data_IF_132246195816
#
_entry.id   IF_132246195816
#
_cell.length_a   1.000
_cell.length_b   1.000
_cell.length_c   1.000
_cell.angle_alpha   90.00
_cell.angle_beta   90.00
_cell.angle_gamma   90.00
#
_symmetry.space_group_name_H-M   'P 1'
#
loop_
_entity.id
_entity.type
_entity.pdbx_description
1 polymer ?
#
# COMPACT_ATOMS: atom_id res chain seq x y z
N UNK A 1 16.84 -16.92 33.27
CA UNK A 1 16.52 -16.50 31.69
C UNK A 1 15.57 -17.01 31.38
N UNK A 2 14.39 -17.01 30.71
CA UNK A 2 12.91 -17.74 30.56
C UNK A 2 13.83 -17.74 28.95
N UNK A 3 13.87 -19.28 28.37
CA UNK A 3 13.81 -19.16 26.99
C UNK A 3 12.55 -18.50 26.05
N UNK A 4 12.84 -17.43 25.14
CA UNK A 4 11.82 -17.07 24.87
C UNK A 4 11.36 -18.09 23.84
N UNK A 5 10.32 -18.18 23.95
CA UNK A 5 8.80 -18.87 22.79
C UNK A 5 8.90 -18.60 21.45
N UNK A 6 9.79 -18.37 20.47
CA UNK A 6 9.22 -18.29 19.12
C UNK A 6 9.25 -18.90 17.99
N UNK A 7 7.85 -18.60 17.64
CA UNK A 7 7.61 -19.23 16.59
C UNK A 7 8.16 -18.23 14.73
N UNK A 8 8.60 -18.94 14.10
CA UNK A 8 8.83 -18.56 12.96
C UNK A 8 7.64 -18.73 11.78
N UNK A 9 7.13 -17.87 10.67
CA UNK A 9 6.38 -18.69 9.93
C UNK A 9 6.51 -17.40 8.44
N UNK A 10 6.47 -17.95 7.52
CA UNK A 10 6.70 -17.39 5.93
C UNK A 10 5.16 -17.85 5.35
N UNK A 11 4.85 -16.40 5.31
CA UNK A 11 3.45 -16.47 4.60
C UNK A 11 3.72 -16.37 2.88
N UNK A 12 3.25 -17.21 2.05
CA UNK A 12 3.36 -16.72 0.24
C UNK A 12 2.35 -17.34 0.06
N UNK A 13 1.68 -16.99 -1.24
CA UNK A 13 0.32 -17.07 -2.04
C UNK A 13 0.49 -18.54 -2.31
N UNK A 14 -0.87 -19.16 -1.55
CA UNK A 14 -1.18 -20.24 -1.24
C UNK A 14 -0.38 -21.21 -0.34
N UNK A 15 0.45 -20.98 0.25
CA UNK A 15 1.53 -21.64 1.42
C UNK A 15 2.12 -20.92 2.56
N UNK A 16 1.95 -21.82 3.89
CA UNK A 16 2.39 -20.86 4.66
C UNK A 16 3.81 -21.99 5.05
N UNK A 17 4.75 -21.44 5.58
CA UNK A 17 6.16 -22.13 5.95
C UNK A 17 5.98 -21.64 7.39
N UNK A 18 6.02 -23.03 8.40
CA UNK A 18 6.53 -22.78 10.33
C UNK A 18 7.55 -23.51 10.68
N UNK A 19 8.16 -22.78 11.47
CA UNK A 19 9.52 -23.35 11.97
C UNK A 19 9.05 -22.55 13.29
N UNK A 20 9.50 -23.84 14.27
CA UNK A 20 9.12 -24.30 15.53
C UNK A 20 10.41 -24.91 16.23
N UNK A 21 11.69 -24.51 17.03
CA UNK A 21 12.85 -24.94 17.19
C UNK A 21 13.30 -25.70 15.78
N UNK A 22 13.85 -26.60 15.83
CA UNK A 22 14.40 -27.22 14.64
C UNK A 22 13.02 -28.14 13.47
N UNK A 23 12.40 -27.73 13.32
CA UNK A 23 10.90 -28.34 12.35
C UNK A 23 10.70 -27.99 11.88
N UNK A 24 10.58 -27.47 10.47
CA UNK A 24 10.09 -26.46 9.73
C UNK A 24 8.93 -27.57 9.11
N UNK A 25 7.69 -27.26 8.95
CA UNK A 25 6.49 -27.86 8.20
C UNK A 25 5.98 -26.77 6.99
N UNK A 26 5.12 -27.59 5.76
CA UNK A 26 5.03 -26.66 4.77
C UNK A 26 3.97 -27.11 4.85
N UNK A 27 2.23 -26.00 4.79
CA UNK A 27 0.71 -26.11 5.12
C UNK A 27 0.66 -25.39 3.46
N UNK A 28 -0.10 -25.96 2.81
CA UNK A 28 -1.29 -25.58 1.83
C UNK A 28 -1.99 -24.66 2.12
N UNK A 29 -2.07 -23.28 2.15
CA UNK A 29 -2.78 -22.14 2.10
C UNK A 29 -4.21 -22.79 2.07
N UNK A 30 -4.44 -23.62 1.27
CA UNK A 30 -5.78 -24.60 1.14
C UNK A 30 -6.56 -25.41 1.86
N UNK A 31 -6.07 -25.70 3.31
CA UNK A 31 -6.39 -26.67 3.91
C UNK A 31 -6.98 -26.60 4.98
N UNK A 32 -7.97 -26.91 5.97
CA UNK A 32 -9.18 -27.41 5.39
C UNK A 32 -10.53 -26.78 5.12
N UNK A 33 -11.63 -27.15 4.61
CA UNK A 33 -12.54 -26.30 4.60
C UNK A 33 -13.73 -26.06 5.79
N UNK A 34 -13.64 -24.56 6.52
CA UNK A 34 -14.66 -24.92 7.73
C UNK A 34 -15.66 -25.32 7.00
N UNK A 35 -16.33 -26.27 8.22
CA UNK A 35 -17.66 -26.59 8.17
C UNK A 35 -18.31 -25.05 8.52
N UNK A 36 -19.22 -24.89 7.99
CA UNK A 36 -20.10 -23.59 7.71
C UNK A 36 -19.37 -22.21 8.11
N UNK A 37 -19.73 -21.35 7.03
CA UNK A 37 -19.79 -19.91 6.76
C UNK A 37 -19.00 -19.46 7.26
N UNK A 38 -18.38 -19.20 8.21
CA UNK A 38 -16.79 -18.48 8.26
C UNK A 38 -15.51 -18.27 7.13
N UNK A 39 -15.72 -17.36 6.43
CA UNK A 39 -14.02 -17.16 5.41
C UNK A 39 -13.06 -17.30 6.56
N UNK A 40 -12.07 -18.31 6.27
CA UNK A 40 -11.26 -18.57 7.08
C UNK A 40 -10.39 -17.37 7.46
N UNK A 41 -10.72 -17.47 8.65
CA UNK A 41 -10.01 -16.05 9.38
C UNK A 41 -8.20 -16.27 9.07
N UNK A 42 -7.46 -15.33 8.99
CA UNK A 42 -6.01 -15.46 8.74
C UNK A 42 -5.10 -15.96 9.92
N UNK A 43 -5.79 -15.64 11.08
CA UNK A 43 -5.57 -16.28 12.57
C UNK A 43 -5.36 -18.15 12.84
N UNK A 44 -6.75 -18.14 12.15
CA UNK A 44 -6.85 -19.71 12.39
C UNK A 44 -6.01 -20.29 11.37
N UNK A 45 -5.56 -19.86 10.80
CA UNK A 45 -4.42 -20.59 9.31
C UNK A 45 -3.20 -20.70 9.90
N UNK A 46 -2.70 -19.07 10.61
CA UNK A 46 -1.70 -19.34 11.34
C UNK A 46 -1.62 -20.37 12.44
N UNK A 47 -2.90 -20.12 13.34
CA UNK A 47 -3.18 -20.65 14.50
C UNK A 47 -3.12 -22.65 14.39
N UNK A 48 -3.48 -22.77 13.03
CA UNK A 48 -3.77 -24.53 12.61
C UNK A 48 -1.93 -24.53 12.12
N UNK A 49 -1.24 -23.71 11.25
CA UNK A 49 0.34 -23.56 11.10
C UNK A 49 0.99 -23.35 12.31
N UNK A 50 0.95 -22.94 13.85
CA UNK A 50 1.31 -22.99 14.42
C UNK A 50 0.94 -24.37 15.05
N UNK A 51 0.23 -24.91 15.37
CA UNK A 51 -0.58 -26.53 16.14
C UNK A 51 0.67 -27.57 14.79
N UNK A 52 0.38 -27.32 13.67
CA UNK A 52 1.65 -28.41 13.01
C UNK A 52 2.85 -28.27 12.90
N UNK A 53 3.22 -27.01 12.97
CA UNK A 53 4.79 -27.00 13.41
C UNK A 53 4.85 -27.70 14.96
N UNK A 54 4.02 -27.88 15.75
CA UNK A 54 4.31 -28.47 17.05
C UNK A 54 4.32 -27.05 18.20
N UNK A 55 4.46 -26.30 17.68
CA UNK A 55 4.43 -25.06 18.93
C UNK A 55 3.54 -25.14 20.20
N UNK A 56 3.66 -24.64 21.64
CA UNK A 56 2.71 -24.72 22.36
C UNK A 56 1.74 -23.55 22.45
N UNK A 57 0.85 -24.04 22.75
CA UNK A 57 -0.51 -23.04 22.79
C UNK A 57 0.14 -21.29 23.38
N UNK A 58 1.25 -21.14 24.56
CA UNK A 58 1.70 -20.40 25.13
C UNK A 58 3.23 -19.54 24.66
N UNK A 59 2.91 -19.33 23.57
CA UNK A 59 4.09 -18.57 22.66
C UNK A 59 4.07 -16.98 23.10
N UNK A 60 5.45 -16.89 23.40
CA UNK A 60 6.00 -15.48 23.54
C UNK A 60 5.65 -14.48 22.42
N UNK A 61 6.41 -14.75 21.19
CA UNK A 61 6.78 -13.94 20.08
C UNK A 61 6.47 -14.86 18.73
N UNK A 62 6.03 -14.65 18.04
CA UNK A 62 5.57 -15.14 16.65
C UNK A 62 6.81 -14.10 15.60
N UNK A 63 7.24 -14.58 14.87
CA UNK A 63 7.75 -13.47 13.61
C UNK A 63 7.58 -14.33 11.91
N UNK A 64 6.59 -13.55 11.22
CA UNK A 64 6.40 -13.54 10.55
C UNK A 64 6.85 -12.85 9.49
N UNK A 65 7.55 -13.69 8.12
CA UNK A 65 7.91 -13.43 6.73
C UNK A 65 6.75 -13.37 6.16
N UNK A 66 6.78 -11.72 5.24
CA UNK A 66 5.65 -11.68 4.25
C UNK A 66 6.15 -11.51 2.74
N UNK A 67 5.31 -11.52 2.07
CA UNK A 67 5.75 -11.05 0.35
C UNK A 67 6.13 -9.12 0.81
N UNK A 68 7.90 -8.77 0.06
CA UNK A 68 7.90 -7.81 -0.11
C UNK A 68 6.47 -6.63 -0.01
N UNK A 69 6.02 -6.31 -1.32
CA UNK A 69 5.15 -5.99 -2.37
C UNK A 69 3.79 -5.49 -0.93
N UNK A 70 3.92 -6.39 0.67
CA UNK A 70 2.60 -6.56 1.12
C UNK A 70 2.63 -5.19 1.58
N UNK A 71 1.48 -3.96 0.89
CA UNK A 71 1.11 -3.20 1.47
C UNK A 71 0.68 -3.03 3.00
N UNK A 72 0.65 -2.15 3.80
CA UNK A 72 0.57 -2.15 5.21
C UNK A 72 -0.88 -2.74 5.62
N UNK A 73 -1.97 -2.45 4.96
CA UNK A 73 -3.12 -3.18 4.97
C UNK A 73 -3.18 -4.39 5.40
N UNK A 74 -2.25 -5.01 4.63
CA UNK A 74 -2.07 -6.59 4.44
C UNK A 74 -1.19 -7.14 5.63
N UNK A 75 -0.26 -6.17 6.02
CA UNK A 75 0.55 -6.52 6.75
C UNK A 75 0.23 -6.23 8.42
N UNK A 76 -0.99 -5.24 8.35
CA UNK A 76 -1.61 -4.68 9.69
C UNK A 76 -2.56 -5.91 10.34
N UNK A 77 -3.01 -7.00 8.64
CA UNK A 77 -4.07 -7.76 9.04
C UNK A 77 -3.22 -9.02 9.50
N UNK A 78 -1.90 -9.64 8.54
CA UNK A 78 -1.43 -10.22 9.08
C UNK A 78 -0.94 -10.10 10.58
N UNK A 79 -0.71 -8.79 11.03
CA UNK A 79 0.32 -8.49 12.30
C UNK A 79 -1.01 -9.24 13.61
N UNK A 80 -2.20 -8.49 12.91
CA UNK A 80 -3.16 -8.57 13.91
C UNK A 80 -3.49 -10.18 14.43
N UNK A 81 -3.73 -11.15 13.30
CA UNK A 81 -4.04 -12.65 12.76
C UNK A 81 -2.58 -13.05 13.94
N UNK A 82 -1.40 -12.58 13.73
CA UNK A 82 -0.10 -13.07 14.37
C UNK A 82 -0.13 -13.08 15.55
N UNK A 83 -0.91 -11.69 16.35
CA UNK A 83 -0.98 -11.38 17.84
C UNK A 83 -1.77 -12.41 18.36
N UNK A 84 -3.18 -13.42 17.78
CA UNK A 84 -3.60 -13.93 18.36
C UNK A 84 -3.37 -15.56 18.54
N UNK A 85 -1.93 -15.46 18.04
CA UNK A 85 -1.32 -16.68 18.18
C UNK A 85 -0.33 -16.86 18.96
N UNK A 86 0.56 -15.29 19.51
CA UNK A 86 1.27 -15.36 20.15
C UNK A 86 1.04 -14.14 21.12
N UNK A 87 1.96 -13.45 22.09
CA UNK A 87 1.72 -12.15 23.00
C UNK A 87 2.51 -11.39 22.61
N UNK A 88 3.68 -11.10 21.17
CA UNK A 88 4.29 -10.34 20.44
C UNK A 88 4.39 -11.08 19.41
N UNK A 89 3.97 -10.14 18.21
CA UNK A 89 4.22 -10.10 16.72
C UNK A 89 5.48 -9.08 15.98
N UNK A 90 6.10 -9.93 15.14
CA UNK A 90 7.18 -9.23 14.91
C UNK A 90 6.78 -9.44 12.83
N UNK A 91 6.90 -8.88 12.10
CA UNK A 91 6.70 -8.65 10.57
C UNK A 91 8.18 -8.32 10.23
N UNK A 92 8.73 -9.09 8.82
CA UNK A 92 10.05 -9.33 8.34
C UNK A 92 9.38 -9.37 6.73
N UNK A 93 10.18 -8.92 5.89
CA UNK A 93 9.75 -8.74 4.40
C UNK A 93 10.96 -9.93 3.97
N UNK A 94 10.24 -10.70 2.90
CA UNK A 94 10.81 -12.03 2.27
C UNK A 94 12.20 -11.12 2.02
N UNK A 95 12.05 -10.39 0.66
CA UNK A 95 13.48 -9.57 0.72
C UNK A 95 14.51 -9.35 1.81
N UNK A 96 14.48 -8.95 3.23
CA UNK A 96 14.95 -8.67 4.28
C UNK A 96 15.58 -10.25 4.70
N UNK A 97 14.71 -11.00 4.75
CA UNK A 97 14.64 -12.40 5.27
C UNK A 97 15.90 -13.10 4.18
N UNK A 98 15.69 -13.23 2.89
CA UNK A 98 16.46 -13.51 2.05
C UNK A 98 17.88 -12.96 2.23
N UNK A 99 17.92 -11.72 2.23
CA UNK A 99 19.02 -11.00 2.38
C UNK A 99 20.02 -11.56 3.68
N UNK A 100 19.52 -12.13 4.72
CA UNK A 100 19.92 -12.39 6.20
C UNK A 100 20.49 -14.07 5.85
N UNK A 101 20.06 -14.28 4.68
CA UNK A 101 20.85 -16.06 4.35
C UNK A 101 22.23 -15.75 3.77
N UNK A 102 22.28 -14.45 2.92
CA UNK A 102 23.44 -14.38 2.53
C UNK A 102 24.61 -13.95 4.17
N UNK A 103 26.15 -14.43 3.30
CA UNK A 103 26.96 -13.77 4.25
C UNK A 103 27.01 -12.36 4.24
N UNK A 104 27.44 -11.70 5.49
CA UNK A 104 27.75 -10.04 5.38
C UNK A 104 29.02 -10.21 4.64
N UNK A 105 28.88 -9.85 2.71
CA UNK A 105 29.95 -8.93 2.17
C UNK A 105 30.35 -7.80 2.57
N UNK A 106 31.40 -7.16 2.58
CA UNK A 106 31.69 -5.88 2.86
C UNK A 106 31.43 -4.87 1.34
N UNK A 107 30.43 -4.54 1.09
CA UNK A 107 30.03 -3.35 -0.30
C UNK A 107 29.47 -3.77 -0.99
N UNK A 108 28.83 -5.13 -0.89
CA UNK A 108 28.28 -6.19 -1.99
C UNK A 108 27.13 -5.47 -2.31
N UNK A 109 26.40 -5.59 -3.38
CA UNK A 109 24.87 -5.07 -3.69
C UNK A 109 23.91 -6.19 -4.08
N UNK A 110 23.13 -6.16 -3.49
CA UNK A 110 21.98 -7.34 -3.44
C UNK A 110 20.72 -6.98 -4.20
N UNK A 111 19.97 -7.72 -4.84
CA UNK A 111 18.88 -7.48 -5.46
C UNK A 111 17.91 -8.80 -5.03
N UNK A 112 16.73 -9.00 -4.67
CA UNK A 112 16.15 -9.80 -4.49
C UNK A 112 15.00 -9.98 -5.13
N UNK A 113 14.31 -11.16 -5.70
CA UNK A 113 13.74 -11.63 -6.87
C UNK A 113 12.64 -12.71 -5.77
N UNK A 114 11.51 -12.05 -6.21
CA UNK A 114 10.25 -13.08 -5.03
C UNK A 114 9.13 -13.62 -6.69
N UNK A 115 9.69 -15.13 -6.56
CA UNK A 115 8.73 -15.55 -7.79
C UNK A 115 7.26 -16.26 -7.16
N UNK A 116 6.51 -15.61 -7.49
CA UNK A 116 5.07 -16.13 -6.58
C UNK A 116 3.75 -16.17 -7.74
N UNK A 117 3.27 -17.13 -7.62
CA UNK A 117 2.20 -17.46 -8.30
C UNK A 117 1.00 -16.21 -8.41
N UNK A 118 1.31 -14.86 -8.23
CA UNK A 118 0.64 -13.43 -8.68
C UNK A 118 1.88 -12.43 -9.10
N UNK A 119 3.24 -13.10 -9.63
CA UNK A 119 4.00 -12.24 -10.27
C UNK A 119 5.25 -11.95 -9.95
N UNK A 120 6.18 -11.50 -10.44
CA UNK A 120 7.37 -11.52 -10.04
C UNK A 120 7.79 -10.01 -9.24
N UNK A 121 8.15 -9.69 -8.02
CA UNK A 121 9.00 -9.02 -7.43
C UNK A 121 10.48 -8.68 -7.12
N UNK A 122 10.38 -7.49 -7.54
CA UNK A 122 12.12 -7.48 -7.56
C UNK A 122 12.16 -6.39 -6.37
N UNK A 123 13.39 -6.46 -5.47
CA UNK A 123 13.67 -5.18 -4.49
C UNK A 123 14.95 -5.68 -4.30
N UNK A 124 15.47 -3.97 -4.42
CA UNK A 124 16.91 -3.40 -4.17
C UNK A 124 16.84 -3.63 -2.49
N UNK A 125 17.99 -3.52 -1.74
CA UNK A 125 18.31 -3.77 -0.68
C UNK A 125 19.38 -2.39 -0.15
N UNK A 126 18.82 -1.81 0.81
CA UNK A 126 19.87 -0.39 1.97
C UNK A 126 20.97 -1.37 2.20
N UNK A 127 22.65 -1.00 2.54
CA UNK A 127 23.66 -1.62 2.99
C UNK A 127 23.60 -0.77 4.51
N UNK A 128 24.14 -1.48 5.38
CA UNK A 128 24.46 -2.89 5.70
C UNK A 128 23.00 -3.23 6.11
N UNK A 129 22.08 -2.73 6.74
CA UNK A 129 20.90 -3.41 7.53
C UNK A 129 19.92 -3.76 6.90
N UNK A 130 19.92 -3.94 5.23
CA UNK A 130 18.62 -4.56 4.29
C UNK A 130 17.47 -4.34 4.55
N UNK A 131 17.39 -2.89 4.76
CA UNK A 131 15.98 -2.65 4.76
C UNK A 131 15.33 -2.08 2.98
N UNK A 132 14.56 -2.57 2.52
CA UNK A 132 14.01 -2.21 1.30
C UNK A 132 14.33 -0.83 0.74
N UNK A 133 15.03 -0.78 -0.05
CA UNK A 133 15.18 0.40 -0.63
C UNK A 133 14.41 1.27 -1.90
N UNK A 134 14.51 0.17 -2.87
CA UNK A 134 13.16 0.29 -4.19
C UNK A 134 12.61 -1.35 -4.46
N UNK A 135 11.45 -1.04 -4.49
CA UNK A 135 10.40 -2.30 -5.26
C UNK A 135 10.14 -2.11 -6.67
N UNK A 136 10.23 -3.18 -7.71
CA UNK A 136 9.38 -2.95 -8.93
C UNK A 136 8.93 -4.53 -8.72
N UNK A 137 7.55 -4.19 -9.47
CA UNK A 137 6.96 -5.95 -9.73
C UNK A 137 6.32 -5.53 -10.77
N UNK A 138 5.78 -7.26 -11.38
CA UNK A 138 5.28 -7.22 -12.80
C UNK A 138 4.29 -8.55 -12.34
N UNK A 139 3.09 -8.49 -12.31
CA UNK A 139 2.32 -9.18 -12.03
C UNK A 139 1.84 -9.89 -13.22
N UNK A 140 2.36 -9.51 -14.33
CA UNK A 140 2.23 -10.98 -15.38
C UNK A 140 3.21 -11.61 -15.88
N UNK A 141 4.41 -11.40 -15.10
CA UNK A 141 5.24 -12.33 -15.35
C UNK A 141 5.22 -13.46 -14.44
N UNK A 142 4.36 -14.35 -14.80
CA UNK A 142 4.94 -15.39 -14.13
C UNK A 142 5.69 -16.46 -14.08
N UNK A 143 5.89 -17.51 -13.59
CA UNK A 143 6.89 -19.01 -13.17
C UNK A 143 7.35 -19.58 -15.00
N UNK A 144 6.05 -19.55 -15.53
CA UNK A 144 6.33 -20.06 -16.92
C UNK A 144 6.62 -19.34 -17.76
N UNK A 145 6.69 -17.54 -17.65
CA UNK A 145 6.73 -16.74 -18.70
C UNK A 145 8.64 -16.21 -18.79
N UNK A 146 8.83 -16.13 -17.23
CA UNK A 146 10.17 -16.42 -16.56
C UNK A 146 11.51 -17.31 -17.30
N UNK A 147 11.01 -18.22 -18.20
CA UNK A 147 11.60 -19.20 -18.99
C UNK A 147 11.86 -18.57 -20.52
N UNK A 148 10.63 -17.88 -20.94
CA UNK A 148 11.04 -17.01 -22.52
C UNK A 148 11.92 -15.96 -22.51
N UNK A 149 12.32 -15.87 -23.82
CA UNK A 149 13.39 -14.45 -23.86
C UNK A 149 12.83 -13.12 -23.62
N UNK A 150 11.00 -13.68 -23.86
CA UNK A 150 10.36 -12.12 -23.38
C UNK A 150 9.80 -11.83 -21.57
N UNK A 151 9.98 -13.00 -21.04
CA UNK A 151 10.03 -12.75 -19.58
C UNK A 151 11.38 -12.58 -18.75
N UNK A 152 12.76 -13.03 -19.73
CA UNK A 152 14.12 -12.69 -19.22
C UNK A 152 14.31 -11.15 -19.50
N UNK A 153 13.53 -10.75 -20.32
CA UNK A 153 14.22 -9.43 -20.73
C UNK A 153 13.28 -8.52 -19.53
N UNK A 154 11.82 -8.55 -19.64
CA UNK A 154 11.07 -8.35 -18.08
C UNK A 154 11.43 -7.99 -17.13
N UNK A 155 12.31 -9.47 -16.58
CA UNK A 155 13.09 -9.55 -15.19
C UNK A 155 14.39 -8.91 -15.24
N UNK A 156 15.31 -8.50 -16.48
CA UNK A 156 16.22 -7.74 -16.84
C UNK A 156 16.13 -6.25 -16.61
N UNK A 157 14.77 -5.63 -16.90
CA UNK A 157 14.18 -4.28 -16.79
C UNK A 157 13.43 -4.40 -15.14
N UNK A 158 13.11 -5.23 -14.50
CA UNK A 158 13.03 -4.66 -13.36
C UNK A 158 14.28 -4.68 -12.23
N UNK A 159 14.97 -5.79 -12.63
CA UNK A 159 16.41 -5.36 -11.75
C UNK A 159 16.91 -4.18 -12.12
N UNK A 160 17.10 -3.78 -13.36
CA UNK A 160 17.08 -2.52 -13.62
C UNK A 160 16.89 -1.68 -13.22
N UNK A 161 15.27 -1.79 -13.37
CA UNK A 161 14.34 -0.25 -12.17
C UNK A 161 14.79 -0.09 -10.89
N UNK A 162 14.91 -1.41 -10.22
CA UNK A 162 15.64 -0.70 -8.93
C UNK A 162 16.94 -0.92 -8.18
N UNK A 163 17.84 -1.47 -9.38
CA UNK A 163 19.20 -1.02 -9.09
C UNK A 163 19.66 0.16 -10.18
N UNK A 164 18.93 0.74 -11.00
CA UNK A 164 19.73 1.76 -11.62
C UNK A 164 20.56 1.45 -12.36
N UNK A 165 21.58 2.38 -12.81
CA UNK A 165 22.53 2.11 -13.64
C UNK A 165 23.41 1.45 -13.56
N UNK A 166 23.94 0.37 -11.94
CA UNK A 166 24.56 -0.21 -11.74
C UNK A 166 24.39 -1.71 -11.14
N UNK A 167 24.37 -2.74 -12.25
CA UNK A 167 24.07 -4.21 -11.57
C UNK A 167 24.52 -4.05 -10.40
N UNK A 168 23.62 -5.56 -9.57
CA UNK A 168 23.37 -5.98 -8.16
C UNK A 168 24.66 -6.73 -8.75
N UNK A 169 25.56 -7.00 -7.66
CA UNK A 169 26.77 -8.61 -7.79
C UNK A 169 25.93 -9.60 -7.19
N UNK A 170 24.71 -9.54 -6.26
CA UNK A 170 24.03 -10.77 -5.95
C UNK A 170 22.80 -10.74 -6.25
N UNK A 171 22.07 -11.56 -7.34
CA UNK A 171 20.44 -11.52 -6.93
C UNK A 171 20.05 -12.82 -5.94
N UNK A 172 19.88 -12.68 -5.06
CA UNK A 172 19.10 -13.67 -4.33
C UNK A 172 17.50 -13.89 -4.79
N UNK A 173 17.16 -15.24 -5.13
CA UNK A 173 15.67 -15.52 -5.78
C UNK A 173 15.21 -16.71 -4.84
N UNK A 174 13.80 -16.40 -4.63
CA UNK A 174 13.06 -17.17 -3.50
C UNK A 174 11.68 -17.59 -4.54
N UNK A 175 10.85 -18.33 -3.51
CA UNK A 175 9.87 -18.29 -4.30
C UNK A 175 9.14 -19.58 -4.91
N UNK A 176 8.20 -19.68 -6.14
CA UNK A 176 7.64 -20.85 -6.45
C UNK A 176 8.19 -21.63 -7.95
N UNK A 177 8.69 -22.66 -8.57
CA UNK A 177 7.67 -23.61 -8.40
C UNK A 177 7.64 -24.53 -6.85
N UNK A 178 8.96 -24.43 -6.04
CA UNK A 178 8.63 -25.25 -5.29
C UNK A 178 10.06 -24.67 -4.43
N UNK A 179 10.28 -24.54 -3.56
CA UNK A 179 11.45 -23.89 -2.02
C UNK A 179 12.47 -25.04 -2.32
N UNK A 180 13.82 -24.37 -2.22
CA UNK A 180 13.93 -23.20 -3.23
C UNK A 180 13.36 -23.15 -4.79
N UNK A 181 13.56 -21.85 -5.32
CA UNK A 181 12.97 -21.78 -6.37
C UNK A 181 13.93 -22.24 -7.13
N UNK A 182 13.70 -23.75 -8.38
CA UNK A 182 14.41 -24.76 -8.17
C UNK A 182 15.57 -24.51 -8.77
N UNK A 183 17.12 -24.96 -8.94
CA UNK A 183 18.05 -24.80 -8.82
C UNK A 183 17.93 -24.43 -10.98
N UNK A 184 17.29 -25.00 -11.52
CA UNK A 184 17.20 -24.88 -12.79
C UNK A 184 16.75 -23.27 -13.24
N UNK A 185 15.78 -22.52 -12.21
CA UNK A 185 15.57 -21.38 -12.69
C UNK A 185 16.70 -20.51 -12.79
N UNK A 186 16.94 -20.80 -11.51
CA UNK A 186 18.74 -19.66 -10.88
C UNK A 186 19.35 -19.81 -11.98
N UNK A 187 19.88 -20.85 -12.35
CA UNK A 187 20.95 -21.20 -13.09
C UNK A 187 20.60 -20.75 -14.92
N UNK A 188 19.00 -20.34 -15.35
CA UNK A 188 18.80 -19.81 -16.92
C UNK A 188 18.51 -18.42 -16.04
N UNK A 189 18.24 -17.83 -14.84
CA UNK A 189 18.62 -16.26 -14.48
C UNK A 189 19.99 -16.01 -14.91
N UNK A 190 20.52 -16.93 -14.22
CA UNK A 190 22.11 -16.54 -14.42
C UNK A 190 22.75 -16.65 -15.53
N UNK A 191 22.35 -17.59 -16.92
CA UNK A 191 23.21 -17.68 -18.05
C UNK A 191 22.93 -16.24 -19.09
N UNK A 192 21.29 -15.77 -18.43
CA UNK A 192 20.72 -14.51 -19.10
C UNK A 192 21.35 -13.30 -18.87
N UNK A 193 21.63 -13.57 -17.40
CA UNK A 193 21.98 -12.08 -16.92
C UNK A 193 23.45 -11.71 -17.34
N UNK A 194 24.24 -12.99 -17.39
CA UNK A 194 25.59 -12.85 -17.99
C UNK A 194 26.93 -11.83 -17.97
N UNK A 195 26.43 -10.81 -16.98
CA UNK A 195 27.61 -9.84 -16.21
C UNK A 195 28.43 -10.41 -14.87
N UNK A 196 28.18 -11.29 -14.94
CA UNK A 196 28.60 -11.89 -13.47
C UNK A 196 28.39 -11.68 -12.57
N UNK A 197 26.92 -11.31 -12.73
CA UNK A 197 26.22 -11.09 -11.01
C UNK A 197 25.63 -12.33 -10.95
N UNK A 198 26.14 -13.14 -9.48
CA UNK A 198 25.64 -14.43 -8.80
C UNK A 198 24.57 -14.58 -8.67
N UNK A 199 23.83 -15.11 -9.12
CA UNK A 199 22.41 -16.08 -8.78
C UNK A 199 21.98 -17.14 -7.76
N UNK A 200 21.69 -16.76 -6.73
CA UNK A 200 21.59 -17.80 -5.66
C UNK A 200 19.54 -18.12 -5.36
N UNK A 201 19.78 -19.24 -4.89
CA UNK A 201 18.22 -19.54 -4.70
C UNK A 201 18.37 -19.51 -3.39
N UNK A 202 17.02 -19.17 -3.12
CA UNK A 202 16.87 -18.93 -1.18
C UNK A 202 15.69 -20.24 -0.83
N UNK A 203 15.57 -20.72 -0.13
CA UNK A 203 14.27 -21.37 0.86
C UNK A 203 13.88 -20.85 2.08
N UNK A 204 12.29 -21.03 2.02
CA UNK A 204 11.70 -20.57 3.32
C UNK A 204 12.33 -21.40 4.65
N UNK A 205 13.05 -22.36 4.50
CA UNK A 205 13.56 -22.85 5.82
C UNK A 205 15.16 -22.17 5.94
N UNK A 206 15.88 -21.63 5.00
CA UNK A 206 16.95 -20.68 5.48
C UNK A 206 16.31 -19.37 5.84
N UNK A 207 15.06 -18.76 5.13
CA UNK A 207 15.13 -17.43 5.87
C UNK A 207 14.14 -17.63 7.25
N UNK A 208 13.44 -18.41 7.13
CA UNK A 208 12.76 -18.68 8.58
C UNK A 208 14.39 -19.09 9.96
N UNK A 209 15.05 -19.58 9.30
CA UNK A 209 16.52 -19.89 10.34
C UNK A 209 17.31 -18.65 10.67
N UNK A 210 17.69 -17.73 9.25
CA UNK A 210 18.48 -16.27 9.55
C UNK A 210 17.78 -15.21 9.98
N UNK A 211 16.20 -15.40 10.17
CA UNK A 211 15.27 -14.49 10.82
C UNK A 211 16.14 -14.68 12.51
N UNK A 212 16.37 -13.51 13.43
CA UNK A 212 16.74 -14.44 15.09
C UNK A 212 15.75 -14.11 15.81
N UNK A 213 15.93 -14.48 16.60
CA UNK A 213 14.57 -14.20 17.53
C UNK A 213 14.30 -12.65 17.83
N UNK A 214 13.61 -12.68 18.24
CA UNK A 214 13.09 -11.10 18.70
C UNK A 214 13.93 -11.24 20.14
N UNK A 215 15.09 -9.88 20.39
CA UNK A 215 15.84 -10.01 21.54
C UNK A 215 14.38 -9.68 22.95
N UNK A 216 15.66 -9.42 24.13
CA UNK A 216 14.57 -9.24 25.44
C UNK A 216 14.72 -7.80 24.51
N UNK A 217 13.00 -7.19 25.10
CA UNK A 217 13.04 -5.63 24.80
C UNK A 217 14.07 -5.47 26.54
N UNK A 218 14.47 -4.23 26.23
CA UNK A 218 15.22 -3.69 27.16
C UNK A 218 14.42 -2.78 28.14
N UNK A 219 14.21 -3.16 29.62
CA UNK A 219 12.85 -2.47 30.12
C UNK A 219 13.22 -1.15 30.23
N UNK A 220 11.55 -0.56 30.02
CA UNK A 220 11.35 0.73 29.57
C UNK A 220 11.78 1.97 30.48
N UNK A 221 12.39 1.33 31.48
CA UNK A 221 13.16 2.42 32.44
C UNK A 221 14.35 2.69 32.01
N UNK A 222 14.97 1.88 30.87
CA UNK A 222 16.26 2.83 30.26
C UNK A 222 16.12 3.71 29.49
N UNK A 223 15.12 4.52 29.07
CA UNK A 223 15.19 5.98 28.38
C UNK A 223 15.50 6.88 28.89
N UNK A 224 16.31 7.53 29.38
CA UNK A 224 17.43 8.25 29.22
C UNK A 224 18.39 8.77 29.98
N UNK A 225 19.72 8.21 29.68
CA UNK A 225 20.72 9.45 29.52
C UNK A 225 21.29 9.89 28.78
N UNK A 226 21.04 11.46 28.77
CA UNK A 226 21.03 12.41 27.87
C UNK A 226 22.20 12.26 27.48
N UNK A 227 22.34 12.22 25.91
CA UNK A 227 23.26 12.16 24.60
C UNK A 227 24.51 12.98 24.94
N UNK A 228 24.51 14.01 25.90
CA UNK A 228 25.83 15.19 25.70
C UNK A 228 27.05 14.46 26.99
N UNK A 229 27.32 13.07 26.88
CA UNK A 229 28.38 13.06 27.76
C UNK A 229 29.75 12.20 26.76
N UNK A 230 29.56 11.63 25.92
CA UNK A 230 30.75 11.37 25.05
C UNK A 230 31.30 12.29 23.78
N UNK A 231 32.68 12.59 24.68
CA UNK A 231 33.58 13.58 23.52
C UNK A 231 34.23 12.43 22.93
N UNK A 232 33.83 12.08 21.51
CA UNK A 232 34.83 11.02 20.54
C UNK A 232 35.77 12.66 19.33
N UNK A 233 36.82 12.19 19.39
CA UNK A 233 37.82 13.21 18.26
C UNK A 233 36.84 13.53 16.80
N UNK A 234 37.74 14.54 16.50
CA UNK A 234 36.41 15.53 15.43
C UNK A 234 37.58 14.38 14.26
N UNK A 235 36.91 13.61 13.36
CA UNK A 235 37.36 13.61 11.92
C UNK A 235 36.56 14.47 10.89
N UNK A 236 36.99 15.31 10.26
CA UNK A 236 37.01 16.39 9.35
C UNK A 236 35.90 15.86 7.90
N UNK A 237 35.32 17.23 7.55
CA UNK A 237 33.96 16.39 6.22
C UNK A 237 34.16 16.31 5.55
N UNK A 238 33.15 15.32 4.55
CA UNK A 238 32.82 15.61 3.25
C UNK A 238 31.26 16.01 3.28
N UNK A 239 30.35 17.11 3.11
CA UNK A 239 29.08 17.09 2.61
C UNK A 239 28.10 16.78 3.29
N UNK A 240 27.80 17.18 4.19
CA UNK A 240 26.07 17.54 4.82
C UNK A 240 25.09 17.79 3.59
N UNK A 241 23.98 17.56 3.52
CA UNK A 241 22.84 17.54 4.41
C UNK A 241 21.51 16.74 3.54
N UNK A 242 20.34 16.60 4.25
CA UNK A 242 19.95 16.25 5.81
C UNK A 242 19.14 15.11 5.78
N UNK A 243 19.69 14.75 6.79
CA UNK A 243 19.17 13.50 7.89
C UNK A 243 17.86 13.58 8.88
N UNK A 244 16.47 13.13 8.98
CA UNK A 244 16.31 13.50 10.95
C UNK A 244 15.10 14.05 10.31
N UNK A 245 13.90 14.03 10.91
CA UNK A 245 13.91 12.43 12.15
C UNK A 245 12.20 12.38 12.09
N UNK A 246 12.45 10.70 12.17
CA UNK A 246 11.29 9.77 12.61
C UNK A 246 10.15 10.37 13.51
N UNK A 247 9.17 10.79 13.64
CA UNK A 247 8.43 10.79 14.59
C UNK A 247 7.12 9.66 14.60
N UNK A 248 7.48 8.96 15.47
CA UNK A 248 6.30 8.12 15.85
C UNK A 248 5.13 8.77 15.67
N UNK A 249 4.48 8.90 15.09
CA UNK A 249 3.05 9.33 15.10
C UNK A 249 1.94 8.42 15.06
N UNK A 250 1.56 8.31 16.54
CA UNK A 250 -0.07 7.55 16.57
C UNK A 250 -0.71 8.52 15.99
N UNK A 251 -1.49 8.00 14.77
CA UNK A 251 -2.61 9.37 14.25
C UNK A 251 -3.31 7.77 14.08
N UNK A 252 -4.14 7.98 14.63
CA UNK A 252 -5.53 7.97 14.88
C UNK A 252 -6.40 8.69 14.35
N UNK A 253 -6.81 8.41 12.87
CA UNK A 253 -7.72 9.36 12.01
C UNK A 253 -8.92 8.36 11.01
N UNK A 254 -9.36 8.14 11.54
CA UNK A 254 -10.95 7.58 10.86
C UNK A 254 -11.95 8.21 12.01
N UNK A 255 -11.72 9.32 13.10
CA UNK A 255 -12.53 10.17 13.47
C UNK A 255 -12.66 11.58 13.08
N UNK A 256 -11.81 11.88 11.63
CA UNK A 256 -11.59 13.04 10.90
C UNK A 256 -13.41 13.64 10.26
N UNK A 257 -13.76 12.74 9.68
CA UNK A 257 -15.17 12.73 9.08
C UNK A 257 -17.05 12.61 9.98
N UNK A 258 -16.65 12.01 10.86
CA UNK A 258 -17.48 11.75 12.12
C UNK A 258 -17.00 12.82 13.45
N UNK A 259 -16.10 13.59 13.20
CA UNK A 259 -16.30 14.91 14.93
C UNK A 259 -16.53 15.77 14.24
N UNK A 260 -17.49 16.71 13.39
CA UNK A 260 -18.62 17.96 13.90
C UNK A 260 -18.96 17.94 15.27
N UNK A 261 -18.54 17.24 16.34
CA UNK A 261 -19.12 17.26 17.67
C UNK A 261 -18.11 18.14 18.42
N UNK A 262 -18.69 19.08 18.70
CA UNK A 262 -18.16 20.24 20.02
C UNK A 262 -16.31 20.66 19.97
N UNK A 263 -16.23 22.16 19.36
CA UNK A 263 -15.45 23.19 20.34
C UNK A 263 -16.59 24.02 20.04
N UNK A 264 -17.02 24.84 20.57
CA UNK A 264 -17.95 26.00 20.44
C UNK A 264 -16.18 27.12 20.83
N UNK A 265 -15.82 27.95 20.48
CA UNK A 265 -15.86 29.86 21.36
C UNK A 265 -16.27 30.48 20.18
N UNK A 266 -17.02 31.25 20.66
CA UNK A 266 -17.52 32.77 19.81
C UNK A 266 -16.05 33.35 20.07
N UNK A 267 -15.73 34.40 18.67
CA UNK A 267 -15.26 35.60 18.66
C UNK A 267 -15.82 36.59 17.44
N UNK A 268 -16.56 37.34 18.07
CA UNK A 268 -17.23 38.24 17.37
C UNK A 268 -16.10 39.38 17.14
N UNK A 269 -16.42 39.70 15.03
CA UNK A 269 -15.46 41.20 14.60
C UNK A 269 -15.91 40.95 13.23
N UNK A 270 -16.65 40.85 12.29
CA UNK A 270 -16.77 42.63 11.89
C UNK A 270 -15.94 43.02 11.03
N UNK A 271 -16.14 42.44 9.73
CA UNK A 271 -15.89 43.96 9.12
C UNK A 271 -16.28 43.80 7.77
N UNK A 272 -17.06 44.98 6.95
CA UNK A 272 -17.75 44.97 5.68
C UNK A 272 -16.85 46.11 5.23
N UNK A 273 -16.31 45.53 3.87
CA UNK A 273 -15.96 46.95 3.20
C UNK A 273 -16.08 46.57 1.46
N UNK A 274 -16.76 46.79 0.69
CA UNK A 274 -17.09 46.64 -1.17
C UNK A 274 -15.92 46.97 -1.27
N UNK A 275 -15.41 46.66 -2.53
CA UNK A 275 -15.68 47.61 -3.34
C UNK A 275 -15.05 46.84 -4.94
N UNK A 276 -16.06 46.89 -6.17
CA UNK A 276 -15.87 47.27 -7.57
C UNK A 276 -15.77 46.05 -8.59
N UNK A 277 -16.23 45.60 -9.25
CA UNK A 277 -16.05 45.36 -10.89
C UNK A 277 -14.96 46.23 -11.90
N UNK A 278 -13.96 45.86 -12.24
CA UNK A 278 -14.16 46.12 -13.77
C UNK A 278 -14.15 45.30 -15.19
N UNK A 279 -14.77 45.97 -15.91
CA UNK A 279 -15.34 45.40 -16.63
C UNK A 279 -14.41 46.07 -18.28
N UNK A 280 -13.55 45.03 -18.87
CA UNK A 280 -13.36 45.60 -20.14
C UNK A 280 -13.74 44.92 -21.49
N UNK A 281 -14.54 45.36 -22.44
CA UNK A 281 -14.58 44.07 -23.49
C UNK A 281 -13.97 44.21 -24.51
N UNK A 282 -13.88 42.93 -25.30
CA UNK A 282 -13.66 42.78 -26.93
C UNK A 282 -12.73 43.62 -27.84
N UNK A 283 -12.67 43.23 -29.20
CA UNK A 283 -13.57 43.13 -30.34
C UNK A 283 -13.17 41.20 -31.11
N UNK A 284 -14.33 40.84 -31.13
CA UNK A 284 -14.44 39.56 -32.65
C UNK A 284 -13.92 39.94 -33.73
N UNK A 285 -13.45 39.31 -34.45
CA UNK A 285 -13.24 39.15 -36.36
C UNK A 285 -13.90 37.44 -36.68
N UNK A 286 -14.92 36.84 -37.54
CA UNK A 286 -15.12 36.09 -37.50
C UNK A 286 -15.20 35.07 -38.88
N UNK A 287 -15.30 33.91 -39.32
CA UNK A 287 -15.68 33.10 -40.29
C UNK A 287 -16.73 32.33 -40.63
N UNK A 288 -17.29 32.25 -41.23
CA UNK A 288 -18.61 31.08 -41.07
C UNK A 288 -18.60 29.72 -42.71
N UNK A 289 -18.40 28.89 -41.56
CA UNK A 289 -18.41 27.70 -42.26
C UNK A 289 -19.55 26.55 -41.73
N UNK A 290 -21.07 26.32 -42.28
CA UNK A 290 -21.72 25.75 -41.92
C UNK A 290 -21.44 23.96 -42.42
N UNK A 291 -21.25 23.62 -41.07
CA UNK A 291 -21.10 22.01 -41.19
C UNK A 291 -22.23 21.83 -39.96
N UNK A 292 -23.40 20.92 -41.03
CA UNK A 292 -24.22 20.02 -40.87
C UNK A 292 -23.60 19.57 -39.44
N UNK A 293 -24.71 19.25 -37.95
CA UNK A 293 -23.77 18.08 -36.87
C UNK A 293 -24.61 16.26 -36.97
N UNK A 294 -23.30 16.43 -37.83
CA UNK A 294 -23.05 14.72 -38.08
C UNK A 294 -23.35 14.34 -36.65
N UNK A 295 -24.41 13.58 -36.62
CA UNK A 295 -24.91 12.84 -35.21
C UNK A 295 -23.42 11.65 -35.13
N UNK A 296 -22.48 12.01 -34.46
CA UNK A 296 -22.11 11.45 -33.28
C UNK A 296 -22.35 10.15 -32.97
N UNK A 297 -22.48 9.16 -33.62
CA UNK A 297 -22.82 7.98 -32.90
C UNK A 297 -22.03 7.38 -31.62
N UNK A 298 -22.70 7.53 -30.61
CA UNK A 298 -22.03 7.27 -29.62
C UNK A 298 -21.27 6.32 -29.37
N UNK A 299 -19.97 6.19 -29.13
CA UNK A 299 -19.00 5.02 -28.63
C UNK A 299 -19.86 4.66 -27.86
N UNK A 300 -19.97 2.97 -27.91
CA UNK A 300 -20.23 2.08 -26.88
C UNK A 300 -20.07 2.07 -25.76
N UNK A 301 -20.69 2.98 -25.04
CA UNK A 301 -20.31 3.26 -23.60
C UNK A 301 -20.28 1.66 -22.78
N UNK A 302 -18.56 1.18 -22.27
CA UNK A 302 -18.60 0.66 -21.69
C UNK A 302 -19.73 -0.14 -20.93
N UNK A 303 -20.45 -1.34 -20.62
CA UNK A 303 -21.47 -1.45 -19.96
C UNK A 303 -20.75 -1.13 -18.46
N UNK A 304 -21.75 -0.18 -17.71
CA UNK A 304 -22.02 0.39 -16.14
C UNK A 304 -22.95 -0.59 -15.58
N UNK A 305 -22.23 -1.11 -13.97
CA UNK A 305 -23.44 -1.60 -13.31
C UNK A 305 -22.84 -0.55 -12.26
N UNK A 306 -24.64 -0.40 -11.67
CA UNK A 306 -24.88 1.07 -10.80
C UNK A 306 -24.29 0.08 -9.22
N UNK A 307 -23.76 0.89 -8.65
CA UNK A 307 -23.73 0.12 -7.00
C UNK A 307 -24.53 1.28 -6.12
N UNK A 308 -25.54 0.73 -5.01
CA UNK A 308 -26.08 1.51 -4.01
C UNK A 308 -25.49 1.06 -2.73
N UNK A 309 -25.19 2.29 -1.74
CA UNK A 309 -23.82 2.21 -0.58
C UNK A 309 -24.56 3.10 0.13
N UNK A 310 -25.37 2.52 1.11
CA UNK A 310 -26.05 3.46 2.01
C UNK A 310 -27.09 4.10 1.26
N UNK A 311 -26.81 5.49 1.18
CA UNK A 311 -28.02 6.69 0.96
C UNK A 311 -27.24 7.27 -0.50
N UNK A 312 -25.94 6.70 -0.65
CA UNK A 312 -25.02 6.79 -2.19
C UNK A 312 -25.22 5.68 -3.16
N UNK A 313 -25.50 6.30 -4.26
CA UNK A 313 -25.78 5.51 -5.38
C UNK A 313 -24.27 5.82 -6.65
N UNK A 314 -23.44 5.43 -6.98
CA UNK A 314 -23.02 5.18 -8.57
C UNK A 314 -22.95 4.20 -9.67
N UNK A 315 -22.29 4.80 -10.42
CA UNK A 315 -21.68 3.93 -11.76
C UNK A 315 -20.40 3.85 -11.99
N UNK A 316 -20.07 2.31 -12.49
CA UNK A 316 -18.65 1.98 -12.51
C UNK A 316 -18.93 0.79 -13.27
N UNK A 317 -17.89 0.56 -14.41
CA UNK A 317 -17.68 -0.56 -15.67
C UNK A 317 -17.84 -1.68 -15.27
N UNK A 318 -17.90 -2.70 -16.02
CA UNK A 318 -18.14 -3.80 -15.49
C UNK A 318 -17.46 -4.38 -15.14
N UNK A 319 -16.44 -5.64 -14.31
CA UNK A 319 -15.98 -5.71 -13.54
C UNK A 319 -15.29 -4.88 -11.93
N UNK A 320 -16.06 -4.22 -11.51
CA UNK A 320 -15.83 -3.61 -10.08
C UNK A 320 -17.26 -4.05 -9.50
N UNK A 321 -16.48 -4.51 -8.06
CA UNK A 321 -16.88 -5.16 -6.97
C UNK A 321 -16.85 -4.45 -5.57
N UNK A 322 -18.32 -4.76 -4.30
CA UNK A 322 -17.77 -4.22 -3.64
C UNK A 322 -17.10 -4.60 -2.72
N UNK A 323 -15.90 -4.62 -1.73
CA UNK A 323 -15.15 -5.57 -1.15
C UNK A 323 -15.95 -5.84 0.37
N UNK A 324 -16.35 -6.51 0.30
CA UNK A 324 -17.08 -7.15 2.31
C UNK A 324 -18.26 -6.11 1.97
N UNK A 325 -18.71 -6.51 3.63
CA UNK A 325 -20.09 -5.84 4.01
C UNK A 325 -19.98 -4.17 4.00
N UNK A 326 -20.37 -3.18 3.10
CA UNK A 326 -20.62 -1.85 3.57
C UNK A 326 -20.69 -1.60 5.08
N UNK A 327 -19.80 -0.77 5.18
CA UNK A 327 -19.94 0.09 6.64
C UNK A 327 -21.18 1.17 6.29
N UNK A 328 -21.87 1.68 7.32
CA UNK A 328 -22.96 2.35 7.38
C UNK A 328 -22.39 3.83 6.55
N UNK A 329 -21.31 4.21 6.88
CA UNK A 329 -20.61 5.52 6.45
C UNK A 329 -19.86 5.31 4.89
N UNK A 330 -18.83 4.07 4.81
CA UNK A 330 -18.13 3.57 3.95
C UNK A 330 -18.12 2.72 3.56
N UNK A 331 -17.75 2.68 1.99
CA UNK A 331 -17.60 1.28 1.22
C UNK A 331 -15.85 1.55 0.39
N UNK A 332 -15.92 0.49 0.01
CA UNK A 332 -14.61 0.16 -1.23
C UNK A 332 -14.92 -0.61 -1.97
N UNK A 333 -14.89 0.03 -3.30
CA UNK A 333 -15.11 -0.75 -4.40
C UNK A 333 -13.82 -1.32 -5.24
N UNK A 334 -13.61 -2.66 -5.78
CA UNK A 334 -12.65 -2.83 -6.37
C UNK A 334 -12.41 -4.00 -7.81
N UNK A 335 -11.92 -3.42 -8.86
CA UNK A 335 -11.58 -4.17 -9.59
C UNK A 335 -11.49 -6.09 -9.46
N UNK A 336 -12.46 -6.84 -10.14
CA UNK A 336 -11.99 -8.35 -10.13
C UNK A 336 -11.54 -8.71 -11.19
N UNK A 337 -10.62 -9.59 -10.31
CA UNK A 337 -8.99 -9.48 -11.26
C UNK A 337 -8.39 -8.95 -9.99
N UNK A 338 -7.70 -8.14 -9.27
CA UNK A 338 -7.25 -7.70 -8.71
C UNK A 338 -5.96 -6.95 -8.83
N UNK A 339 -6.13 -6.07 -9.41
CA UNK A 339 -5.78 -4.53 -9.72
C UNK A 339 -5.43 -3.64 -8.15
N UNK A 340 -4.24 -3.29 -8.19
CA UNK A 340 -4.02 -2.32 -6.96
C UNK A 340 -4.83 -0.57 -6.99
N UNK A 341 -5.60 -1.01 -7.48
CA UNK A 341 -6.72 0.28 -7.53
C UNK A 341 -7.99 0.00 -6.32
N UNK A 342 -8.12 1.00 -6.21
CA UNK A 342 -9.75 1.17 -5.04
C UNK A 342 -10.30 2.48 -5.53
N UNK A 343 -12.01 2.39 -5.37
CA UNK A 343 -12.73 3.26 -5.24
C UNK A 343 -13.09 3.27 -3.83
N UNK A 344 -12.77 4.25 -3.10
CA UNK A 344 -13.33 4.31 -1.72
C UNK A 344 -14.75 5.54 -1.51
N UNK A 345 -15.60 4.93 -1.04
CA UNK A 345 -16.64 6.09 -1.08
C UNK A 345 -16.97 6.44 0.43
N UNK A 346 -16.91 7.51 1.49
CA UNK A 346 -17.70 8.13 2.65
C UNK A 346 -18.09 8.75 2.65
N UNK A 347 -19.28 8.62 2.85
CA UNK A 347 -20.56 9.84 3.19
C UNK A 347 -20.59 9.81 4.63
N UNK A 348 -21.31 11.80 4.70
CA UNK A 348 -21.78 11.74 6.11
C UNK A 348 -22.64 12.99 5.89
N UNK A 349 -23.20 12.75 7.10
CA UNK A 349 -25.13 13.68 7.01
C UNK A 349 -24.24 15.12 7.51
N UNK A 350 -24.07 16.38 7.10
CA UNK A 350 -23.72 17.43 7.55
C UNK A 350 -24.74 17.91 8.70
N UNK A 351 -24.10 18.20 9.55
CA UNK A 351 -24.80 19.23 10.37
C UNK A 351 -25.24 20.67 10.10
N UNK A 352 -26.08 21.65 9.97
CA UNK A 352 -26.41 22.52 9.22
C UNK A 352 -25.85 22.05 7.46
N UNK A 353 -27.03 22.88 7.03
CA UNK A 353 -26.94 22.63 5.47
C UNK A 353 -26.10 23.21 4.71
N UNK A 354 -24.35 22.62 5.01
CA UNK A 354 -23.74 23.33 4.48
C UNK A 354 -24.04 22.94 3.12
N UNK A 355 -23.43 23.88 2.43
CA UNK A 355 -23.20 23.78 0.80
C UNK A 355 -21.57 23.51 0.96
N UNK A 356 -21.28 23.01 -0.44
CA UNK A 356 -19.95 23.20 -0.80
C UNK A 356 -18.88 23.45 -0.49
N UNK A 357 -19.03 25.18 -0.38
CA UNK A 357 -17.91 26.10 0.21
C UNK A 357 -17.35 26.01 1.15
N UNK A 358 -18.99 25.74 2.08
CA UNK A 358 -18.66 25.70 3.82
C UNK A 358 -17.81 23.91 3.91
N UNK A 359 -18.53 23.30 3.37
CA UNK A 359 -17.64 21.87 3.42
C UNK A 359 -15.78 22.23 2.96
N UNK A 360 -15.75 23.31 2.16
CA UNK A 360 -14.35 23.67 1.38
C UNK A 360 -13.51 24.36 2.95
N UNK A 361 -14.31 25.29 3.47
CA UNK A 361 -13.44 25.72 4.56
C UNK A 361 -13.53 24.78 5.79
N UNK A 362 -14.10 24.10 6.09
CA UNK A 362 -13.78 23.11 6.79
C UNK A 362 -12.55 22.23 6.91
N UNK A 363 -12.69 21.76 5.52
CA UNK A 363 -11.69 21.13 4.88
C UNK A 363 -9.72 22.09 5.03
N UNK A 364 -9.65 22.68 4.34
CA UNK A 364 -9.09 24.13 4.25
C UNK A 364 -7.97 24.29 5.44
N UNK A 365 -9.02 24.23 6.76
CA UNK A 365 -8.60 24.49 8.32
C UNK A 365 -8.43 23.08 8.73
N UNK A 366 -8.45 22.25 7.95
CA UNK A 366 -7.83 20.64 8.25
C UNK A 366 -6.47 20.43 7.82
N UNK A 367 -6.60 20.86 6.65
CA UNK A 367 -5.56 20.80 5.72
C UNK A 367 -4.32 21.90 6.43
N UNK A 368 -4.48 23.32 6.81
CA UNK A 368 -3.59 23.58 7.51
C UNK A 368 -3.18 23.05 8.65
N UNK A 369 -3.69 22.23 9.64
CA UNK A 369 -3.56 21.44 10.62
C UNK A 369 -3.25 20.10 10.47
N UNK A 370 -3.27 19.21 9.19
CA UNK A 370 -2.90 18.04 8.78
C UNK A 370 -2.42 18.10 7.50
N UNK A 371 -1.24 19.26 6.66
CA UNK A 371 -1.09 19.42 6.00
C UNK A 371 0.28 18.27 5.26
N UNK A 372 0.93 17.34 6.02
CA UNK A 372 1.64 15.87 5.77
C UNK A 372 1.16 15.38 5.39
N UNK A 373 -0.94 14.78 5.84
CA UNK A 373 -1.53 13.83 5.19
C UNK A 373 -2.56 14.58 4.02
N UNK A 374 -2.90 15.71 4.70
CA UNK A 374 -3.97 16.43 3.42
C UNK A 374 -3.05 17.11 2.52
N UNK A 375 -2.79 16.98 1.08
CA UNK A 375 -1.79 17.64 0.45
C UNK A 375 -2.67 18.28 -1.01
N UNK A 376 -2.70 19.43 -1.42
CA UNK A 376 -3.04 19.56 -2.75
C UNK A 376 -4.22 20.50 -2.80
N UNK A 377 -5.27 20.64 -1.95
CA UNK A 377 -6.62 21.11 -1.71
C UNK A 377 -6.93 22.19 -2.72
N UNK A 378 -7.58 21.96 -3.40
CA UNK A 378 -8.74 22.99 -4.13
C UNK A 378 -9.81 23.02 -4.28
N UNK A 379 -10.57 23.67 -3.46
CA UNK A 379 -11.76 24.03 -2.85
C UNK A 379 -12.15 24.45 -3.44
N UNK A 380 -12.13 24.51 -4.56
CA UNK A 380 -13.30 25.51 -5.56
C UNK A 380 -12.66 24.71 -7.30
N UNK A 381 -12.71 24.03 -7.35
CA UNK A 381 -12.45 22.89 -8.99
C UNK A 381 -13.14 21.96 -9.43
N UNK A 382 -12.92 21.68 -10.80
CA UNK A 382 -14.13 20.65 -11.61
C UNK A 382 -13.36 19.69 -12.14
N UNK A 383 -14.05 18.41 -11.86
CA UNK A 383 -13.78 17.16 -12.00
C UNK A 383 -14.85 16.43 -12.74
N UNK A 384 -14.53 15.42 -13.23
CA UNK A 384 -16.00 14.85 -14.47
C UNK A 384 -16.76 15.57 -14.49
N UNK A 385 -16.90 16.71 -15.04
CA UNK A 385 -17.59 17.85 -15.29
C UNK A 385 -19.30 18.34 -13.97
N UNK A 386 -18.10 18.23 -12.82
CA UNK A 386 -18.61 18.52 -11.67
C UNK A 386 -18.10 19.39 -10.89
N UNK A 387 -18.63 20.39 -9.70
CA UNK A 387 -18.00 20.83 -9.03
C UNK A 387 -17.63 20.24 -8.00
N UNK A 388 -16.69 19.98 -7.60
CA UNK A 388 -15.90 19.54 -6.75
C UNK A 388 -14.90 20.21 -5.50
N UNK A 389 -14.69 19.68 -4.37
CA UNK A 389 -13.56 20.35 -3.35
C UNK A 389 -12.38 18.56 -3.87
N UNK A 390 -11.11 18.92 -4.28
CA UNK A 390 -10.32 18.06 -4.58
C UNK A 390 -9.09 18.19 -3.69
N UNK A 391 -8.44 16.91 -3.05
CA UNK A 391 -7.38 16.80 -2.38
C UNK A 391 -6.39 15.69 -2.30
N UNK A 392 -5.47 15.33 -2.92
CA UNK A 392 -4.51 14.26 -2.65
C UNK A 392 -4.10 14.41 -0.89
N UNK A 393 -4.21 12.59 -0.70
CA UNK A 393 -4.07 12.32 0.41
C UNK A 393 -2.72 11.14 0.07
N UNK A 394 -1.91 10.80 0.87
CA UNK A 394 -0.55 9.75 0.80
C UNK A 394 -0.90 8.98 1.90
N UNK A 395 -1.59 7.48 1.45
CA UNK A 395 -1.47 6.63 3.05
C UNK A 395 0.06 6.18 3.05
N UNK A 396 0.66 6.06 2.20
CA UNK A 396 2.13 5.86 2.15
C UNK A 396 2.62 6.01 1.41
N UNK A 397 4.32 5.76 0.58
CA UNK A 397 5.08 6.70 -0.31
C UNK A 397 4.51 5.81 -1.59
N UNK A 398 3.72 4.81 -2.03
CA UNK A 398 3.82 4.40 -3.28
C UNK A 398 2.22 4.09 -3.13
N UNK A 399 1.50 4.86 -2.80
CA UNK A 399 0.21 4.90 -2.86
C UNK A 399 -0.63 6.62 -2.83
N UNK A 400 -1.37 6.88 -3.70
CA UNK A 400 -1.92 8.02 -3.56
C UNK A 400 -3.46 7.92 -3.86
N UNK A 401 -4.07 8.79 -2.91
CA UNK A 401 -5.76 8.52 -2.63
C UNK A 401 -5.71 10.27 -3.62
N UNK A 402 -6.25 10.22 -4.48
CA UNK A 402 -7.30 11.63 -4.87
C UNK A 402 -8.67 11.57 -4.58
N UNK A 403 -9.23 12.61 -3.77
CA UNK A 403 -10.32 12.77 -2.80
C UNK A 403 -11.01 14.21 -4.07
N UNK A 404 -12.87 13.48 -4.44
CA UNK A 404 -13.26 14.50 -4.82
C UNK A 404 -14.73 14.55 -4.08
N UNK A 405 -14.30 15.30 -3.55
CA UNK A 405 -15.91 15.64 -2.12
C UNK A 405 -17.12 16.53 -3.15
N UNK A 406 -18.26 16.01 -2.80
CA UNK A 406 -19.41 16.08 -3.78
C UNK A 406 -20.06 16.68 -2.44
N UNK A 407 -21.31 17.60 -2.36
CA UNK A 407 -22.47 17.74 -1.59
C UNK A 407 -23.74 17.94 -2.22
N UNK A 408 -24.62 16.66 -1.97
CA UNK A 408 -25.93 16.58 -2.20
C UNK A 408 -26.85 16.89 -1.35
N UNK A 409 -28.03 17.10 -1.02
CA UNK A 409 -29.24 17.09 -0.27
C UNK A 409 -28.95 16.93 1.15
N UNK A 410 -27.68 17.51 1.60
CA UNK A 410 -27.53 17.68 2.88
C UNK A 410 -25.95 16.40 3.56
N UNK A 411 -26.08 15.84 2.60
CA UNK A 411 -24.88 14.70 2.85
C UNK A 411 -23.72 15.13 1.90
N UNK A 412 -22.46 14.84 2.34
CA UNK A 412 -21.30 15.18 2.26
C UNK A 412 -20.96 14.31 1.74
N UNK A 413 -20.32 13.76 0.15
CA UNK A 413 -19.67 12.43 -0.60
C UNK A 413 -18.49 12.47 -0.67
N UNK A 414 -17.77 11.55 0.11
CA UNK A 414 -16.34 11.84 -0.75
C UNK A 414 -16.08 10.78 -1.63
N UNK A 415 -15.59 10.42 -2.82
CA UNK A 415 -15.34 9.84 -3.56
C UNK A 415 -13.12 9.16 -3.71
N UNK A 416 -12.81 8.63 -3.38
CA UNK A 416 -11.36 8.50 -2.95
C UNK A 416 -11.04 7.66 -3.69
N UNK A 417 -10.17 7.74 -4.82
CA UNK A 417 -9.52 6.89 -5.94
C UNK A 417 -7.71 6.68 -5.68
N UNK A 418 -7.95 5.67 -5.34
CA UNK A 418 -6.86 5.11 -5.11
C UNK A 418 -5.96 4.13 -6.37
N UNK A 419 -4.64 4.84 -6.08
CA UNK A 419 -3.99 4.18 -7.05
C UNK A 419 -2.55 4.30 -6.81
N UNK A 420 -1.15 3.59 -7.52
CA UNK A 420 0.28 3.47 -6.92
C UNK A 420 0.78 5.18 -7.81
N UNK A 421 1.87 5.25 -6.87
CA UNK A 421 2.27 6.84 -7.43
C UNK A 421 2.68 6.56 -8.64
N UNK A 422 2.58 7.71 -9.60
CA UNK A 422 2.55 7.72 -11.23
C UNK A 422 1.77 6.78 -11.93
N UNK A 423 0.81 6.37 -11.46
CA UNK A 423 -0.42 5.54 -11.68
C UNK A 423 -1.61 6.01 -11.94
N UNK A 424 -2.02 7.28 -11.88
CA UNK A 424 -3.16 8.05 -11.87
C UNK A 424 -3.98 7.51 -13.31
N UNK A 425 -3.37 8.02 -14.48
CA UNK A 425 -3.91 7.78 -15.94
C UNK A 425 -4.50 6.03 -16.07
N UNK A 426 -4.46 5.26 -14.71
CA UNK A 426 -4.75 3.76 -14.94
C UNK A 426 -6.04 3.55 -14.16
N UNK A 427 -6.94 4.37 -13.29
CA UNK A 427 -7.72 4.80 -12.43
C UNK A 427 -8.53 6.00 -13.00
N UNK A 428 -8.20 6.85 -13.63
CA UNK A 428 -8.67 8.19 -13.97
C UNK A 428 -10.59 7.91 -14.48
N UNK A 429 -10.58 6.82 -15.33
CA UNK A 429 -11.63 7.10 -16.64
C UNK A 429 -12.40 6.87 -15.28
N UNK A 430 -12.32 5.43 -14.46
CA UNK A 430 -12.89 4.74 -13.40
C UNK A 430 -13.42 5.89 -12.67
N UNK A 431 -12.30 6.50 -12.26
CA UNK A 431 -12.72 7.73 -11.07
C UNK A 431 -13.71 8.98 -11.44
N UNK A 432 -13.26 9.37 -12.83
CA UNK A 432 -14.50 10.36 -13.46
C UNK A 432 -15.61 9.63 -13.72
N UNK A 433 -16.03 8.36 -14.23
CA UNK A 433 -17.38 8.02 -13.83
C UNK A 433 -17.92 7.76 -12.77
N UNK A 434 -17.11 7.51 -11.60
CA UNK A 434 -17.88 7.42 -10.14
C UNK A 434 -18.43 8.76 -9.41
N UNK A 435 -17.29 10.32 -9.87
CA UNK A 435 -17.77 10.99 -9.28
C UNK A 435 -19.18 12.30 -10.39
N UNK A 436 -18.83 11.42 -11.74
CA UNK A 436 -20.04 11.97 -12.34
C UNK A 436 -20.96 11.70 -12.24
N UNK A 437 -21.41 10.14 -11.75
CA UNK A 437 -22.29 9.96 -11.61
C UNK A 437 -23.01 9.50 -10.16
N UNK A 438 -21.92 10.15 -9.04
CA UNK A 438 -22.56 9.53 -7.97
C UNK A 438 -23.37 10.69 -7.19
N UNK A 439 -24.91 9.88 -7.14
CA UNK A 439 -26.09 10.83 -6.63
C UNK A 439 -26.42 10.40 -4.83
N UNK A 440 -27.29 11.22 -4.40
CA UNK A 440 -27.48 10.88 -3.21
C UNK A 440 -29.23 10.52 -3.50
N UNK A 441 -29.32 9.19 -3.17
CA UNK A 441 -30.36 9.13 -3.22
C UNK A 441 -31.84 9.57 -2.16
#
# INVERSE_FOLDING_TARGET
>A
MSDVRTLHMQVVPGRIHARWADRTVTIPAAAPEPRSDDDAHPAALLGYAAATAGAPDDLDTVTVVHPTEWGERRRAQLHTAARQVARHAVLVTAAVAARRTAPPGDGERYAVVEVDGAGVTTTALTTPDGEVDRLARDSDLDEGLLDSPAGARRLDELIRNVCGSVDPDVVLVTGSPGEPPGMPLCERIAERLGRGIRVLPVAASEMLAAVPDPGPEPPADAAAAPCWLHTEPASRPVGRMRRGVAVVAVVAVVAAVAAVAAVGLVWTSGHRADLHEEIVNDPAAGDAGGVTPGTRSPTPRAPSVRHVLGPVRLELPEGWALRGPARADRAELVPVGGSDRRIVLVHSILRRHLDLAGVGEVLARRAAERGEVIRDLDADTTFADRPVIAYVEAPDDFSLVRWFVVVESGIQVAVGCQFLTGEWSGIKNECEQAVHTVTVA
#
